data_IF_739321323911
#
_entry.id   IF_739321323911
#
_cell.length_a   1.000
_cell.length_b   1.000
_cell.length_c   1.000
_cell.angle_alpha   90.00
_cell.angle_beta   90.00
_cell.angle_gamma   90.00
#
_symmetry.space_group_name_H-M   'P 1'
#
loop_
_entity.id
_entity.type
_entity.pdbx_description
1 polymer ?
#
# COMPACT_ATOMS: atom_id res chain seq x y z
N UNK A 1 -19.25 -10.24 9.52
CA UNK A 1 -18.47 -9.53 9.61
C UNK A 1 -18.50 -8.35 10.60
N UNK A 2 -17.39 -8.04 10.94
CA UNK A 2 -17.19 -7.27 11.90
C UNK A 2 -17.36 -5.70 11.68
N UNK A 3 -19.09 -5.19 12.19
CA UNK A 3 -18.76 -3.47 11.95
C UNK A 3 -17.65 -2.47 12.49
N UNK A 4 -16.85 -3.80 13.67
CA UNK A 4 -16.09 -2.40 14.55
C UNK A 4 -14.18 -2.71 13.69
N UNK A 5 -14.07 -4.02 12.74
CA UNK A 5 -12.75 -3.67 12.17
C UNK A 5 -13.54 -2.65 10.84
N UNK A 6 -14.46 -2.89 10.16
CA UNK A 6 -14.46 -2.02 8.93
C UNK A 6 -14.72 -0.52 9.59
N UNK A 7 -15.50 -0.09 11.20
CA UNK A 7 -14.95 0.83 11.48
C UNK A 7 -14.21 1.89 11.98
N UNK A 8 -12.72 0.46 12.14
CA UNK A 8 -11.59 1.02 12.46
C UNK A 8 -10.57 0.90 11.48
N UNK A 9 -10.77 0.07 9.96
CA UNK A 9 -10.40 0.37 8.83
C UNK A 9 -11.08 2.01 7.88
N UNK A 10 -12.19 2.19 8.50
CA UNK A 10 -12.29 3.84 8.09
C UNK A 10 -11.83 4.47 8.62
N UNK A 11 -11.24 4.75 10.28
CA UNK A 11 -11.18 5.52 10.98
C UNK A 11 -9.82 5.91 11.32
N UNK A 12 -8.77 4.62 10.64
CA UNK A 12 -7.58 4.39 11.37
C UNK A 12 -7.06 5.65 9.95
N UNK A 13 -5.28 6.38 10.77
CA UNK A 13 -4.42 6.84 10.03
C UNK A 13 -4.49 5.90 8.49
N UNK A 14 -4.60 6.69 7.75
CA UNK A 14 -4.36 6.05 6.52
C UNK A 14 -3.43 6.72 5.24
N UNK A 15 -2.61 6.05 4.54
CA UNK A 15 -1.62 6.95 3.89
C UNK A 15 -1.01 6.03 2.56
N UNK A 16 -1.37 7.02 1.34
CA UNK A 16 -0.98 5.91 -0.23
C UNK A 16 0.33 6.39 -0.75
N UNK A 17 0.93 5.76 -1.04
CA UNK A 17 2.53 5.97 -1.80
C UNK A 17 2.00 5.74 -3.59
N UNK A 18 2.37 6.07 -4.17
CA UNK A 18 2.15 5.90 -5.59
C UNK A 18 3.23 6.08 -6.48
N UNK A 19 4.18 5.38 -7.52
CA UNK A 19 5.27 5.24 -8.53
C UNK A 19 4.38 4.78 -9.43
N UNK A 20 5.14 5.32 -10.78
CA UNK A 20 5.22 4.98 -12.11
C UNK A 20 6.56 5.09 -12.83
N UNK A 21 6.80 4.56 -13.48
CA UNK A 21 8.31 4.03 -14.38
C UNK A 21 7.70 4.87 -15.97
N UNK A 22 7.22 6.39 -16.00
CA UNK A 22 7.17 7.15 -17.10
C UNK A 22 5.72 7.04 -17.62
N UNK A 23 5.14 6.12 -17.33
CA UNK A 23 3.68 5.60 -17.48
C UNK A 23 2.70 6.72 -16.85
N UNK A 24 2.27 7.65 -17.62
CA UNK A 24 0.97 8.24 -16.77
C UNK A 24 -0.26 7.58 -16.56
N UNK A 25 -0.56 6.47 -17.56
CA UNK A 25 -2.04 5.66 -17.47
C UNK A 25 -1.97 4.73 -16.77
N UNK A 26 -0.17 4.12 -16.48
CA UNK A 26 -0.34 3.30 -15.35
C UNK A 26 0.43 3.34 -13.99
N UNK A 27 0.46 3.23 -13.10
CA UNK A 27 1.05 3.32 -11.59
C UNK A 27 1.10 2.01 -10.91
N UNK A 28 1.97 1.91 -9.73
CA UNK A 28 2.27 0.82 -8.50
C UNK A 28 1.61 1.87 -7.22
N UNK A 29 0.77 1.48 -6.56
CA UNK A 29 0.70 1.93 -5.31
C UNK A 29 1.11 0.96 -4.29
N UNK A 30 1.55 1.42 -2.29
CA UNK A 30 0.69 0.91 -1.69
C UNK A 30 0.30 1.92 -0.62
N UNK A 31 -1.27 1.28 -0.16
CA UNK A 31 -2.19 1.57 0.11
C UNK A 31 -1.86 1.06 2.23
N UNK A 32 -1.38 2.16 2.88
CA UNK A 32 -0.60 1.83 4.39
C UNK A 32 -2.38 1.95 4.99
N UNK A 33 -2.42 1.26 6.09
CA UNK A 33 -4.10 1.53 7.29
C UNK A 33 -2.76 1.49 8.13
N UNK A 34 -3.98 1.18 9.86
CA UNK A 34 -3.05 1.09 11.22
C UNK A 34 -2.97 -0.60 11.19
N UNK A 35 -3.60 -1.31 10.42
CA UNK A 35 -3.32 -2.70 10.66
C UNK A 35 -2.54 -3.24 9.28
N UNK A 36 -2.51 -2.66 8.47
CA UNK A 36 -2.21 -3.45 6.96
C UNK A 36 -1.99 -2.67 5.81
N UNK A 37 -1.14 -3.36 5.31
CA UNK A 37 -0.36 -2.50 3.47
C UNK A 37 -1.63 -3.74 2.59
N UNK A 38 -1.43 -2.81 1.43
CA UNK A 38 -2.39 -3.24 0.68
C UNK A 38 -1.32 -2.72 -0.71
N UNK A 39 -0.89 -3.95 -1.43
CA UNK A 39 -0.02 -3.12 -2.67
C UNK A 39 -1.00 -3.45 -4.11
N UNK A 40 -0.99 -2.83 -4.86
CA UNK A 40 -1.32 -2.88 -5.79
C UNK A 40 -0.87 -2.41 -7.56
N UNK A 41 -1.13 -2.88 -8.70
CA UNK A 41 -1.19 -2.02 -9.79
C UNK A 41 -2.15 -1.76 -10.08
N UNK A 42 -2.17 0.10 -11.17
CA UNK A 42 -3.34 0.24 -11.57
C UNK A 42 -2.93 0.74 -13.16
N UNK A 43 -4.38 0.65 -14.09
CA UNK A 43 -4.10 1.17 -15.10
C UNK A 43 -5.61 2.03 -15.27
N UNK A 44 -5.19 3.09 -16.33
CA UNK A 44 -6.30 3.78 -16.64
C UNK A 44 -6.76 2.63 -18.26
N UNK A 45 -6.06 2.34 -19.18
CA UNK A 45 -6.43 1.88 -20.11
C UNK A 45 -7.44 0.23 -19.95
N UNK A 46 -7.66 -0.24 -18.86
CA UNK A 46 -8.82 -0.98 -19.02
C UNK A 46 -10.26 -0.31 -18.59
N UNK A 47 -11.32 -0.56 -19.58
CA UNK A 47 -12.93 -0.48 -19.94
C UNK A 47 -13.46 -0.15 -18.83
N UNK A 48 -13.19 -0.12 -17.27
CA UNK A 48 -13.56 0.64 -15.95
C UNK A 48 -12.37 1.17 -15.24
N UNK A 49 -11.02 1.25 -15.87
CA UNK A 49 -10.21 1.58 -14.92
C UNK A 49 -9.96 0.61 -13.57
N UNK A 50 -8.64 0.08 -13.02
CA UNK A 50 -9.02 -0.46 -11.84
C UNK A 50 -7.53 -0.40 -11.11
N UNK A 51 -7.45 -1.20 -9.94
CA UNK A 51 -6.50 -1.98 -9.33
C UNK A 51 -6.44 -3.20 -9.83
N UNK A 52 -5.53 -3.72 -10.21
CA UNK A 52 -4.92 -5.15 -10.21
C UNK A 52 -3.92 -5.88 -9.79
N UNK A 53 -3.23 -7.00 -9.43
CA UNK A 53 -2.22 -7.31 -8.93
C UNK A 53 -1.65 -7.54 -7.57
N UNK A 54 -3.07 -7.78 -6.53
CA UNK A 54 -3.34 -6.97 -5.15
C UNK A 54 -2.62 -8.04 -4.69
N UNK A 55 -1.82 -7.18 -3.41
CA UNK A 55 -1.37 -7.88 -2.27
C UNK A 55 -1.64 -7.77 -1.10
N UNK A 56 -1.82 -8.04 -0.21
CA UNK A 56 -1.71 -7.70 1.64
C UNK A 56 -0.67 -8.24 2.14
N UNK A 57 -0.19 -6.89 2.88
CA UNK A 57 0.81 -7.96 4.31
C UNK A 57 0.93 -6.97 4.86
N UNK A 58 0.92 -7.81 5.97
CA UNK A 58 0.58 -7.67 7.51
C UNK A 58 2.33 -6.05 7.92
N UNK A 59 1.81 -5.38 8.31
CA UNK A 59 3.23 -4.29 9.43
C UNK A 59 4.31 -5.70 9.57
N UNK A 60 4.05 -6.42 10.81
CA UNK A 60 4.74 -7.43 11.09
C UNK A 60 5.65 -8.04 9.73
N UNK A 61 5.19 -8.71 8.50
CA UNK A 61 5.59 -9.01 7.28
C UNK A 61 6.04 -8.37 6.95
N UNK A 62 6.24 -7.25 6.99
CA UNK A 62 6.96 -5.37 6.35
C UNK A 62 8.13 -5.77 6.80
N UNK A 63 7.88 -5.51 8.09
CA UNK A 63 9.14 -5.47 8.83
C UNK A 63 10.10 -6.64 8.95
N UNK A 64 9.89 -7.94 8.23
CA UNK A 64 10.45 -9.12 8.66
C UNK A 64 11.22 -9.14 7.21
N UNK A 65 10.27 -8.87 6.17
CA UNK A 65 10.50 -9.69 4.90
C UNK A 65 10.66 -8.15 3.86
N UNK A 66 10.54 -7.08 3.80
CA UNK A 66 10.52 -5.64 3.30
C UNK A 66 9.37 -5.74 2.48
N UNK A 67 9.56 -4.69 1.39
CA UNK A 67 8.50 -4.53 0.61
C UNK A 67 8.33 -5.69 -0.62
N UNK A 68 7.42 -6.42 -1.12
CA UNK A 68 7.76 -7.53 -1.99
C UNK A 68 7.91 -7.03 -3.86
N UNK A 69 8.90 -7.59 -3.71
CA UNK A 69 10.04 -7.34 -4.83
C UNK A 69 9.19 -6.80 -6.02
N UNK A 70 7.94 -7.89 -6.52
CA UNK A 70 7.50 -7.92 -7.41
C UNK A 70 6.72 -6.00 -7.89
N UNK A 71 6.61 -5.03 -6.38
CA UNK A 71 6.25 -3.66 -7.49
C UNK A 71 7.12 -2.93 -7.18
N UNK A 72 8.56 -3.34 -7.41
CA UNK A 72 9.45 -2.55 -7.65
C UNK A 72 9.44 -1.62 -7.09
N UNK A 73 9.64 -1.42 -5.92
CA UNK A 73 9.32 -0.04 -5.04
C UNK A 73 10.75 1.14 -4.65
N UNK A 74 9.88 1.86 -5.19
CA UNK A 74 11.53 2.86 -4.67
C UNK A 74 12.14 2.89 -3.60
N UNK A 75 13.41 3.00 -3.37
CA UNK A 75 13.61 3.04 -1.66
C UNK A 75 13.48 4.15 -0.88
N UNK A 76 13.47 5.32 -1.57
CA UNK A 76 12.67 6.54 -0.91
C UNK A 76 11.01 6.02 -0.52
N UNK A 77 10.17 5.53 -0.75
CA UNK A 77 8.48 4.58 -0.94
C UNK A 77 9.15 3.77 0.25
N UNK A 78 9.65 2.98 0.24
CA UNK A 78 10.65 1.75 1.35
C UNK A 78 10.97 2.74 2.78
N UNK A 79 11.72 3.85 3.00
CA UNK A 79 11.93 4.55 4.29
C UNK A 79 10.89 5.50 4.54
N UNK A 80 10.41 5.87 3.95
CA UNK A 80 9.05 7.13 4.45
C UNK A 80 7.42 6.16 4.88
N UNK A 81 7.61 5.06 4.16
CA UNK A 81 6.81 3.66 4.62
C UNK A 81 7.23 3.17 6.27
N UNK A 82 8.50 2.66 6.39
CA UNK A 82 8.99 2.34 7.54
C UNK A 82 8.94 3.60 8.72
N UNK A 83 9.02 4.95 8.20
CA UNK A 83 9.13 5.57 9.06
C UNK A 83 7.41 6.48 9.39
N UNK A 84 7.01 6.01 9.09
CA UNK A 84 5.47 6.05 8.79
C UNK A 84 4.68 5.09 9.88
N UNK A 85 5.20 3.70 9.65
CA UNK A 85 4.66 2.87 10.51
C UNK A 85 5.41 3.02 11.97
N UNK A 86 6.76 3.00 12.03
CA UNK A 86 7.39 3.45 13.42
C UNK A 86 6.20 4.60 14.08
N UNK A 87 5.92 5.29 13.57
CA UNK A 87 4.80 6.56 13.92
C UNK A 87 3.42 6.21 14.23
N UNK A 88 3.77 5.20 14.09
CA UNK A 88 2.08 4.50 14.39
C UNK A 88 2.19 3.54 15.81
N UNK A 89 3.03 3.14 16.07
CA UNK A 89 3.42 2.38 17.47
C UNK A 89 4.20 3.14 18.21
N UNK A 90 4.73 4.38 18.05
CA UNK A 90 4.70 5.27 19.15
C UNK A 90 4.08 6.43 19.35
#
# INVERSE_FOLDING_TARGET
>A
MDRERLQSWLEGKRRTWRWNRGDASRYVAVEATSHALRWYRWSHEMEEGGPSDELHQTHAAFRSVGAPAAYDVPPGVVRELTEWLDALDG
#
